data_IF_448430873778
#
_entry.id   IF_448430873778
#
_cell.length_a   1.000
_cell.length_b   1.000
_cell.length_c   1.000
_cell.angle_alpha   90.00
_cell.angle_beta   90.00
_cell.angle_gamma   90.00
#
_symmetry.space_group_name_H-M   'P 1'
#
loop_
_entity.id
_entity.type
_entity.pdbx_description
1 polymer ?
#
# COMPACT_ATOMS: atom_id res chain seq x y z
N UNK A 1 32.64 34.18 28.72
CA UNK A 1 31.52 34.68 28.93
C UNK A 1 30.32 34.75 27.03
N UNK A 2 30.86 33.32 26.42
CA UNK A 2 29.97 33.48 25.32
C UNK A 2 28.90 32.03 24.96
N UNK A 3 27.43 33.06 25.92
CA UNK A 3 26.79 32.52 24.90
C UNK A 3 26.67 32.24 23.18
N UNK A 4 26.92 31.47 22.42
CA UNK A 4 26.28 30.90 21.19
C UNK A 4 24.82 30.91 21.53
N UNK A 5 24.23 31.43 20.44
CA UNK A 5 23.02 32.15 20.63
C UNK A 5 22.46 30.59 19.58
N UNK A 6 21.90 29.88 20.43
CA UNK A 6 21.49 28.29 19.48
C UNK A 6 20.05 28.99 19.44
N UNK A 7 20.00 29.29 18.04
CA UNK A 7 18.67 29.72 17.14
C UNK A 7 18.06 28.16 17.25
N UNK A 8 17.33 27.80 17.97
CA UNK A 8 16.44 27.11 17.46
C UNK A 8 15.99 26.59 16.23
N UNK A 9 16.37 25.39 15.52
CA UNK A 9 15.98 25.23 14.25
C UNK A 9 15.00 24.99 13.69
N UNK A 10 14.11 26.35 13.23
CA UNK A 10 12.71 26.79 12.87
C UNK A 10 11.80 24.91 12.57
N UNK A 11 10.77 24.63 12.60
CA UNK A 11 10.46 23.51 12.35
C UNK A 11 10.16 23.91 10.81
N UNK A 12 10.42 22.76 10.62
CA UNK A 12 10.30 22.52 8.57
C UNK A 12 8.79 21.69 8.52
N UNK A 13 8.09 22.54 7.76
CA UNK A 13 6.77 21.80 6.48
C UNK A 13 7.14 21.18 5.76
N UNK A 14 7.24 20.17 5.48
CA UNK A 14 7.61 19.03 4.12
C UNK A 14 6.14 19.50 3.40
N UNK A 15 5.71 19.70 2.58
CA UNK A 15 4.70 19.11 1.71
C UNK A 15 4.87 18.14 1.06
N UNK A 16 4.48 16.97 1.00
CA UNK A 16 4.73 15.82 0.28
C UNK A 16 3.73 15.55 -0.46
N UNK A 17 4.00 15.76 -2.13
CA UNK A 17 2.91 15.37 -3.48
C UNK A 17 2.69 13.92 -3.78
N UNK A 18 1.91 13.48 -3.71
CA UNK A 18 1.51 11.93 -4.20
C UNK A 18 1.74 12.63 -5.91
N UNK A 19 2.67 11.33 -6.41
CA UNK A 19 2.68 11.01 -8.02
C UNK A 19 3.00 9.89 -8.46
N UNK A 20 2.66 9.27 -10.12
CA UNK A 20 2.52 8.43 -10.08
C UNK A 20 4.02 8.06 -10.59
N UNK A 21 4.86 7.77 -10.06
CA UNK A 21 6.29 7.41 -9.96
C UNK A 21 6.32 5.91 -10.93
N UNK A 22 5.47 5.08 -11.24
CA UNK A 22 5.64 4.13 -12.62
C UNK A 22 5.51 4.72 -13.42
N UNK A 23 4.57 5.47 -14.18
CA UNK A 23 4.47 6.56 -15.31
C UNK A 23 5.59 7.22 -15.61
N UNK A 24 6.04 8.18 -14.39
CA UNK A 24 7.49 8.78 -14.54
C UNK A 24 8.62 8.01 -15.05
N UNK A 25 8.53 7.24 -14.39
CA UNK A 25 10.14 6.12 -14.41
C UNK A 25 10.24 5.23 -16.06
N UNK A 26 8.72 4.57 -16.17
CA UNK A 26 8.96 4.32 -17.55
C UNK A 26 9.14 5.55 -18.57
N UNK A 27 8.62 6.44 -18.39
CA UNK A 27 8.76 8.14 -19.38
C UNK A 27 10.76 8.09 -19.44
N UNK A 28 10.89 8.28 -18.02
CA UNK A 28 12.79 8.32 -18.30
C UNK A 28 13.52 7.30 -18.53
N UNK A 29 12.63 5.96 -18.61
CA UNK A 29 13.57 5.10 -19.22
C UNK A 29 13.33 4.97 -20.87
N UNK A 30 12.04 5.16 -21.32
CA UNK A 30 12.47 5.37 -22.51
C UNK A 30 12.52 6.82 -23.35
N UNK A 31 12.64 7.76 -22.57
CA UNK A 31 13.11 8.92 -23.14
C UNK A 31 13.98 10.07 -21.84
N UNK A 32 14.50 9.59 -21.45
CA UNK A 32 16.31 10.15 -20.55
C UNK A 32 16.27 11.50 -20.91
N UNK A 33 15.93 12.16 -19.78
CA UNK A 33 16.21 13.60 -19.59
C UNK A 33 15.03 14.25 -20.29
N UNK A 34 14.15 13.55 -20.78
CA UNK A 34 13.09 14.36 -21.05
C UNK A 34 12.09 14.97 -20.18
N UNK A 35 12.04 16.57 -20.55
CA UNK A 35 10.95 17.17 -19.84
C UNK A 35 9.42 16.55 -20.15
N UNK A 36 8.28 17.52 -19.34
CA UNK A 36 7.26 16.47 -19.26
C UNK A 36 6.40 16.80 -20.78
N UNK A 37 6.95 17.99 -21.04
CA UNK A 37 6.74 18.35 -22.75
C UNK A 37 6.65 17.90 -23.54
N UNK A 38 8.25 17.20 -23.75
CA UNK A 38 8.75 16.75 -24.72
C UNK A 38 8.20 15.27 -24.76
N UNK A 39 7.87 14.41 -23.20
CA UNK A 39 7.40 13.40 -22.80
C UNK A 39 6.23 13.65 -23.56
N UNK A 40 5.27 14.47 -23.28
CA UNK A 40 3.76 14.31 -23.96
C UNK A 40 4.22 14.82 -25.46
N UNK A 41 4.71 15.06 -25.84
CA UNK A 41 4.78 15.48 -27.62
C UNK A 41 5.13 14.11 -28.07
N UNK A 42 5.91 13.10 -27.72
CA UNK A 42 6.46 11.94 -27.91
C UNK A 42 5.34 10.95 -27.73
N UNK A 43 4.78 10.92 -26.73
CA UNK A 43 3.88 10.23 -26.17
C UNK A 43 2.46 10.30 -27.03
N UNK A 44 1.89 11.49 -28.08
CA UNK A 44 1.35 11.70 -28.36
C UNK A 44 -0.49 12.21 -27.94
N UNK A 45 0.21 12.45 -26.58
CA UNK A 45 -0.95 13.20 -25.46
C UNK A 45 -1.01 14.81 -24.95
N UNK A 46 -1.78 15.34 -24.89
CA UNK A 46 -1.67 16.80 -24.84
C UNK A 46 -0.69 16.96 -22.88
N UNK A 47 0.24 18.11 -22.73
CA UNK A 47 1.03 18.22 -21.88
C UNK A 47 -0.19 18.45 -20.47
N UNK A 48 -1.42 18.84 -20.70
CA UNK A 48 -2.38 19.01 -19.44
C UNK A 48 -2.59 17.45 -19.36
N UNK A 49 -2.54 16.94 -19.57
CA UNK A 49 -2.89 15.32 -19.65
C UNK A 49 -2.46 14.60 -18.85
N UNK A 50 -1.42 14.63 -19.19
CA UNK A 50 0.50 13.80 -18.99
C UNK A 50 0.34 14.11 -17.63
N UNK A 51 0.07 15.57 -17.58
CA UNK A 51 0.35 16.42 -15.97
C UNK A 51 -0.71 15.78 -15.21
N UNK A 52 -1.75 15.70 -15.17
CA UNK A 52 -3.08 15.50 -14.68
C UNK A 52 -2.71 13.58 -14.28
N UNK A 53 -1.98 12.99 -15.19
CA UNK A 53 -1.78 11.47 -14.80
C UNK A 53 -0.67 11.63 -14.00
N UNK A 54 0.39 12.29 -14.04
CA UNK A 54 1.79 11.73 -13.23
C UNK A 54 1.05 12.74 -11.77
N UNK A 55 0.62 13.72 -11.50
CA UNK A 55 -0.18 14.05 -10.23
C UNK A 55 -1.48 13.55 -9.83
N UNK A 56 -1.93 12.58 -10.60
CA UNK A 56 -3.16 11.53 -10.60
C UNK A 56 -4.39 12.03 -10.27
N UNK A 57 -4.72 13.16 -10.67
CA UNK A 57 -5.32 13.83 -10.33
C UNK A 57 -7.03 13.52 -11.03
N UNK A 58 -6.86 12.91 -12.52
CA UNK A 58 -7.96 12.39 -12.72
C UNK A 58 -7.67 10.58 -13.58
N UNK A 59 -8.75 9.83 -12.97
CA UNK A 59 -8.60 8.74 -13.17
C UNK A 59 -8.37 8.40 -14.55
N UNK A 60 -7.68 7.38 -15.26
CA UNK A 60 -7.45 6.87 -16.51
C UNK A 60 -8.45 5.83 -17.09
N UNK A 61 -8.74 5.25 -16.09
CA UNK A 61 -9.98 4.44 -16.05
C UNK A 61 -11.35 4.79 -15.90
N UNK A 62 -12.39 4.76 -16.94
CA UNK A 62 -13.89 5.03 -16.87
C UNK A 62 -14.78 4.09 -16.33
N UNK A 63 -15.47 4.73 -15.60
CA UNK A 63 -16.61 3.16 -14.65
C UNK A 63 -15.81 2.73 -13.73
N UNK A 64 -14.97 3.05 -13.10
CA UNK A 64 -13.91 2.20 -12.70
C UNK A 64 -14.72 1.12 -11.52
N UNK A 65 -16.17 1.51 -11.15
CA UNK A 65 -16.49 0.31 -10.28
C UNK A 65 -18.09 0.00 -10.68
N UNK A 66 -17.92 -0.04 -12.07
CA UNK A 66 -19.52 -1.22 -12.71
C UNK A 66 -18.89 -2.27 -13.35
N UNK A 67 -19.51 -2.97 -14.09
CA UNK A 67 -19.38 -4.26 -14.32
C UNK A 67 -18.43 -4.10 -15.83
N UNK A 68 -18.75 -2.88 -16.45
CA UNK A 68 -18.26 -2.29 -17.96
C UNK A 68 -17.32 -1.61 -17.86
N UNK A 69 -16.32 -1.34 -16.73
CA UNK A 69 -15.24 -0.38 -16.50
C UNK A 69 -14.30 -0.76 -18.04
N UNK A 70 -13.67 0.20 -18.43
CA UNK A 70 -12.72 0.55 -19.79
C UNK A 70 -11.84 1.52 -19.52
N UNK A 71 -10.41 0.81 -20.25
CA UNK A 71 -9.26 1.90 -20.24
C UNK A 71 -9.78 3.40 -20.95
N UNK A 72 -8.94 4.64 -20.73
CA UNK A 72 -9.43 5.54 -21.93
C UNK A 72 -8.44 5.67 -23.16
N UNK A 73 -8.77 5.63 -24.23
CA UNK A 73 -8.02 5.48 -25.64
C UNK A 73 -6.72 6.22 -25.33
N UNK A 74 -6.99 7.30 -24.09
CA UNK A 74 -5.47 8.30 -23.95
C UNK A 74 -4.44 7.67 -23.20
N UNK A 75 -5.07 6.68 -22.21
CA UNK A 75 -4.53 6.01 -21.44
C UNK A 75 -3.64 4.59 -21.39
N UNK A 76 -4.22 4.08 -22.49
CA UNK A 76 -3.89 2.68 -23.68
C UNK A 76 -3.19 3.26 -24.47
N UNK A 77 -3.08 4.20 -24.97
CA UNK A 77 -2.18 4.79 -26.23
C UNK A 77 -0.86 5.07 -25.19
N UNK A 78 -0.70 5.76 -24.23
CA UNK A 78 0.39 6.03 -23.14
C UNK A 78 0.62 4.89 -23.25
N UNK A 79 0.54 3.76 -22.68
CA UNK A 79 0.87 2.20 -22.24
C UNK A 79 1.41 1.80 -23.50
N UNK A 80 0.50 1.38 -24.77
CA UNK A 80 1.18 1.38 -25.86
C UNK A 80 2.50 1.52 -26.31
N UNK A 81 2.47 2.95 -26.18
CA UNK A 81 3.64 3.59 -26.34
C UNK A 81 4.42 2.96 -25.84
N UNK A 82 4.69 3.08 -24.06
CA UNK A 82 5.87 2.58 -23.25
C UNK A 82 5.75 1.09 -23.29
N UNK A 83 5.21 0.25 -24.15
CA UNK A 83 5.23 -1.01 -24.25
C UNK A 83 5.30 -1.82 -22.68
N UNK A 84 4.38 -1.12 -22.23
CA UNK A 84 3.87 -1.50 -20.20
C UNK A 84 2.55 -1.78 -21.05
N UNK A 85 1.83 -3.01 -19.70
CA UNK A 85 0.56 -3.07 -20.04
C UNK A 85 -0.16 -1.89 -19.08
N UNK A 86 -1.33 -1.36 -19.57
CA UNK A 86 -1.78 0.06 -18.71
C UNK A 86 -2.34 0.31 -17.38
N UNK A 87 -2.23 -1.65 -17.03
CA UNK A 87 -2.51 -1.68 -15.28
C UNK A 87 -0.85 -1.16 -14.78
N UNK A 88 -0.52 -1.41 -15.34
CA UNK A 88 1.42 -1.38 -14.55
C UNK A 88 1.10 0.02 -14.28
N UNK A 89 1.23 0.63 -15.22
CA UNK A 89 1.14 2.12 -15.38
C UNK A 89 0.19 2.83 -14.70
N UNK A 90 -1.01 2.55 -14.11
CA UNK A 90 -2.34 3.07 -13.96
C UNK A 90 -2.70 2.09 -12.93
N UNK A 91 -2.31 1.85 -11.93
CA UNK A 91 -3.06 0.82 -10.79
C UNK A 91 -4.62 1.42 -10.55
N UNK A 92 -5.61 0.76 -10.95
CA UNK A 92 -6.82 0.55 -10.51
C UNK A 92 -7.56 0.97 -9.61
N UNK A 93 -6.54 0.66 -7.90
CA UNK A 93 -6.97 0.62 -6.67
C UNK A 93 -6.79 1.59 -6.42
N UNK A 94 -5.37 2.24 -6.48
CA UNK A 94 -5.11 3.63 -6.26
C UNK A 94 -5.68 4.53 -6.60
N UNK A 95 -6.49 4.50 -8.20
CA UNK A 95 -7.76 5.84 -8.69
C UNK A 95 -8.70 5.54 -8.22
N UNK A 96 -9.23 4.50 -7.12
CA UNK A 96 -10.64 4.42 -6.80
C UNK A 96 -10.71 5.32 -5.24
N UNK A 97 -9.41 5.49 -4.77
CA UNK A 97 -9.45 5.74 -3.19
C UNK A 97 -9.73 7.57 -4.17
N UNK A 98 -10.68 8.27 -3.72
CA UNK A 98 -10.83 9.66 -3.65
C UNK A 98 -11.66 9.80 -2.96
N UNK A 99 -10.94 10.88 -2.03
CA UNK A 99 -9.75 12.01 -2.68
C UNK A 99 -8.79 11.22 -2.12
N UNK A 100 -7.37 11.42 -3.00
CA UNK A 100 -5.80 10.79 -2.38
C UNK A 100 -5.56 11.86 -1.22
N UNK A 101 -4.73 11.30 0.16
CA UNK A 101 -4.22 11.77 1.36
C UNK A 101 -3.74 12.94 0.86
N UNK A 102 -3.73 13.95 1.49
CA UNK A 102 -2.65 15.03 1.73
C UNK A 102 -2.37 14.43 2.52
N UNK A 103 -0.76 13.96 2.88
CA UNK A 103 -0.11 14.17 3.51
C UNK A 103 0.48 15.20 3.88
N UNK A 104 0.15 16.31 4.92
CA UNK A 104 0.77 17.37 5.69
C UNK A 104 1.02 16.80 7.51
N UNK A 105 2.78 16.44 7.43
CA UNK A 105 3.63 16.41 8.69
C UNK A 105 4.44 17.21 9.27
N UNK A 106 3.68 17.68 10.33
CA UNK A 106 4.95 18.67 10.81
C UNK A 106 6.00 17.84 11.69
N UNK A 107 6.96 17.56 11.05
CA UNK A 107 8.32 16.70 11.60
C UNK A 107 9.38 18.06 12.19
N UNK A 108 9.65 17.62 13.78
CA UNK A 108 10.60 18.47 14.42
C UNK A 108 11.66 18.16 13.34
N UNK A 109 12.66 18.83 13.06
CA UNK A 109 14.06 18.74 12.99
C UNK A 109 14.99 17.74 13.57
N UNK A 110 14.43 17.43 14.73
CA UNK A 110 14.91 15.86 15.59
C UNK A 110 14.61 14.49 15.00
N UNK A 111 13.23 14.52 14.04
CA UNK A 111 12.88 13.38 14.01
C UNK A 111 13.18 13.30 12.59
N UNK A 112 14.24 13.76 11.97
CA UNK A 112 14.67 13.61 10.16
C UNK A 112 15.31 12.26 9.83
N UNK A 113 16.32 12.15 11.36
CA UNK A 113 17.04 10.95 10.79
C UNK A 113 16.39 9.58 10.51
N UNK A 114 14.56 9.51 11.49
CA UNK A 114 14.28 8.32 10.93
C UNK A 114 13.40 8.27 10.08
N UNK A 115 13.34 8.99 8.74
CA UNK A 115 12.40 9.57 7.71
C UNK A 115 13.13 8.98 6.63
N UNK A 116 14.24 7.96 6.71
CA UNK A 116 15.19 7.20 5.54
C UNK A 116 13.96 6.16 5.06
N UNK A 117 12.76 6.01 5.62
CA UNK A 117 11.88 4.90 5.09
C UNK A 117 11.38 4.60 3.83
N UNK A 118 12.17 4.96 2.67
CA UNK A 118 11.51 4.25 1.35
C UNK A 118 12.85 3.71 0.75
N UNK A 119 12.40 2.61 1.09
CA UNK A 119 13.53 1.20 0.28
C UNK A 119 14.69 1.01 1.10
N UNK A 120 14.67 0.74 2.24
CA UNK A 120 15.83 -0.78 2.47
C UNK A 120 14.96 -1.87 2.91
N UNK A 121 15.63 -2.96 2.35
CA UNK A 121 15.04 -4.27 2.81
C UNK A 121 15.10 -4.49 3.86
N UNK A 122 14.08 -5.19 4.95
CA UNK A 122 14.13 -5.31 6.02
C UNK A 122 15.34 -5.14 6.58
N UNK A 123 15.81 -5.52 8.15
CA UNK A 123 17.41 -5.69 8.30
C UNK A 123 17.40 -7.15 8.78
N UNK A 124 18.40 -7.85 8.84
CA UNK A 124 18.48 -8.99 9.17
C UNK A 124 17.53 -9.90 10.12
N UNK A 125 18.06 -8.80 11.62
CA UNK A 125 17.28 -8.90 12.63
C UNK A 125 15.92 -8.99 12.68
N UNK A 126 15.19 -7.58 11.73
CA UNK A 126 13.99 -7.65 11.55
C UNK A 126 13.28 -9.04 10.84
N UNK A 127 14.05 -9.54 9.68
CA UNK A 127 13.89 -10.85 8.98
C UNK A 127 13.66 -11.63 10.35
N UNK A 128 14.31 -11.99 11.21
CA UNK A 128 14.74 -13.26 12.01
C UNK A 128 13.37 -12.74 13.26
N UNK A 129 12.95 -11.68 13.62
CA UNK A 129 11.67 -11.64 14.71
C UNK A 129 10.40 -11.98 13.27
N UNK A 130 10.42 -11.35 11.98
CA UNK A 130 9.08 -12.27 11.39
C UNK A 130 8.84 -13.20 11.13
N UNK A 131 10.45 -13.92 10.99
CA UNK A 131 10.08 -15.82 10.81
C UNK A 131 10.08 -16.02 12.40
N UNK A 132 10.39 -15.93 13.34
CA UNK A 132 10.53 -16.05 14.79
C UNK A 132 8.84 -15.55 15.28
N UNK A 133 8.37 -14.71 14.73
CA UNK A 133 6.81 -14.03 15.11
C UNK A 133 5.85 -15.08 14.54
N UNK A 134 5.86 -15.01 12.99
CA UNK A 134 5.02 -16.04 12.46
C UNK A 134 4.90 -17.19 12.86
N UNK A 135 6.32 -17.88 13.53
CA UNK A 135 6.08 -19.19 14.39
C UNK A 135 5.19 -19.17 15.75
N UNK A 136 5.63 -18.33 16.45
CA UNK A 136 4.82 -18.25 17.72
C UNK A 136 3.10 -17.92 17.11
N UNK A 137 3.11 -16.86 16.23
CA UNK A 137 1.52 -17.17 15.50
C UNK A 137 0.73 -17.91 15.50
N UNK A 138 2.11 -18.89 14.52
CA UNK A 138 1.36 -20.69 14.34
C UNK A 138 1.21 -21.80 15.18
N UNK A 139 1.99 -21.58 16.57
CA UNK A 139 2.08 -22.15 17.69
C UNK A 139 0.34 -21.72 18.40
N UNK A 140 -0.01 -20.37 18.29
CA UNK A 140 -1.04 -20.35 19.15
C UNK A 140 -2.21 -20.38 18.07
N UNK A 141 -2.00 -20.73 17.06
CA UNK A 141 -3.45 -20.65 15.89
C UNK A 141 -3.71 -22.60 16.26
N UNK A 142 -2.46 -23.19 16.33
CA UNK A 142 -2.64 -24.30 16.69
C UNK A 142 -3.55 -24.91 17.54
N UNK A 143 -3.87 -24.39 18.74
CA UNK A 143 -5.22 -24.00 19.67
C UNK A 143 -6.45 -24.01 19.45
N UNK A 144 -6.66 -23.41 17.80
CA UNK A 144 -8.06 -23.07 17.14
C UNK A 144 -8.14 -24.31 16.74
N UNK A 145 -9.52 -24.33 16.29
CA UNK A 145 -10.15 -25.33 15.22
C UNK A 145 -9.73 -24.77 13.96
N UNK A 146 -9.23 -26.22 12.98
CA UNK A 146 -8.70 -26.27 11.44
C UNK A 146 -10.25 -24.70 10.67
N UNK A 147 -10.90 -24.62 11.03
CA UNK A 147 -11.72 -23.58 10.62
C UNK A 147 -11.97 -22.49 10.86
N UNK A 148 -11.61 -22.40 12.62
CA UNK A 148 -11.01 -21.36 13.03
C UNK A 148 -10.11 -20.37 12.33
N UNK A 149 -8.91 -21.29 12.64
CA UNK A 149 -7.11 -21.30 11.74
C UNK A 149 -7.15 -21.09 10.78
N UNK A 150 -8.40 -21.63 9.58
CA UNK A 150 -8.24 -21.32 8.14
C UNK A 150 -8.66 -19.98 7.83
N UNK A 151 -9.99 -19.40 8.56
CA UNK A 151 -10.37 -18.02 8.25
C UNK A 151 -9.65 -17.00 8.82
N UNK A 152 -8.69 -17.22 9.77
CA UNK A 152 -7.41 -16.53 10.66
C UNK A 152 -6.67 -16.25 9.44
N UNK A 153 -6.05 -17.68 9.14
CA UNK A 153 -4.97 -17.23 8.04
C UNK A 153 -5.25 -16.92 6.98
N UNK A 154 -6.37 -17.01 6.37
CA UNK A 154 -6.32 -16.37 4.70
C UNK A 154 -6.81 -15.00 5.15
N UNK A 155 -7.82 -14.15 6.27
CA UNK A 155 -8.00 -13.19 6.46
C UNK A 155 -6.58 -12.34 6.64
N UNK A 156 -5.88 -12.64 7.73
CA UNK A 156 -4.33 -11.96 8.21
C UNK A 156 -3.29 -12.42 6.96
N UNK A 157 -3.58 -12.96 5.69
CA UNK A 157 -2.74 -12.98 5.13
C UNK A 157 -1.13 -14.20 5.77
N UNK A 158 -1.23 -15.03 6.92
CA UNK A 158 -0.37 -15.48 7.08
C UNK A 158 0.41 -16.70 6.22
N UNK A 159 -0.37 -17.09 5.54
CA UNK A 159 0.25 -17.99 4.33
C UNK A 159 0.40 -17.19 2.74
N UNK A 160 0.17 -16.01 2.88
CA UNK A 160 0.76 -14.98 1.82
C UNK A 160 -0.05 -14.08 0.88
N UNK A 161 -1.65 -14.53 1.24
CA UNK A 161 -2.50 -13.77 0.10
C UNK A 161 -3.37 -13.26 1.44
N UNK A 162 -4.00 -12.12 1.42
CA UNK A 162 -5.06 -11.54 2.61
C UNK A 162 -6.28 -11.25 1.73
N UNK A 163 -7.26 -12.27 2.39
CA UNK A 163 -8.49 -12.50 1.46
C UNK A 163 -9.64 -11.72 2.21
N UNK A 164 -10.59 -11.37 1.43
CA UNK A 164 -11.76 -10.63 1.76
C UNK A 164 -12.83 -11.81 2.65
N UNK A 165 -13.98 -11.24 3.17
CA UNK A 165 -14.58 -11.90 4.12
C UNK A 165 -15.21 -12.68 3.30
N UNK A 166 -15.73 -11.98 1.94
CA UNK A 166 -16.91 -12.29 0.87
C UNK A 166 -15.97 -13.57 0.28
N UNK A 167 -14.79 -13.64 -0.06
CA UNK A 167 -13.96 -14.51 -0.55
C UNK A 167 -13.66 -16.01 0.03
N UNK A 168 -13.37 -15.61 1.35
CA UNK A 168 -13.62 -16.76 2.53
C UNK A 168 -15.02 -17.36 2.73
N UNK A 169 -15.94 -16.79 2.84
CA UNK A 169 -17.47 -17.26 2.62
C UNK A 169 -17.93 -17.80 1.40
N UNK A 170 -17.24 -17.92 0.12
CA UNK A 170 -17.48 -18.28 -0.91
C UNK A 170 -17.05 -19.93 -0.72
N UNK A 171 -15.61 -19.88 -0.40
CA UNK A 171 -14.77 -21.15 -0.08
C UNK A 171 -15.07 -21.83 0.48
N UNK A 172 -15.88 -21.39 1.63
CA UNK A 172 -16.44 -22.12 2.65
C UNK A 172 -18.16 -22.50 2.28
N UNK A 173 -18.59 -22.02 1.51
CA UNK A 173 -19.80 -22.03 1.62
C UNK A 173 -20.44 -21.76 2.12
N UNK A 174 -20.37 -20.64 2.96
CA UNK A 174 -20.99 -20.31 4.18
C UNK A 174 -21.50 -18.58 4.23
N UNK A 175 -22.36 -17.95 4.74
CA UNK A 175 -22.68 -16.72 4.64
C UNK A 175 -21.50 -16.09 5.26
N UNK A 176 -21.22 -14.72 4.81
CA UNK A 176 -20.62 -13.98 5.10
C UNK A 176 -20.31 -13.23 6.53
N UNK A 177 -21.67 -13.29 7.34
CA UNK A 177 -21.95 -13.38 8.59
C UNK A 177 -21.77 -14.65 9.66
N UNK A 178 -21.36 -15.61 8.94
CA UNK A 178 -21.14 -16.74 9.72
C UNK A 178 -19.69 -16.46 9.90
N UNK A 179 -18.92 -16.31 8.95
CA UNK A 179 -17.09 -15.78 8.97
C UNK A 179 -17.12 -15.32 10.05
N UNK A 180 -17.86 -13.55 9.80
CA UNK A 180 -17.77 -12.81 10.76
C UNK A 180 -17.63 -13.11 12.17
N UNK A 181 -18.92 -14.27 12.11
CA UNK A 181 -18.85 -14.69 14.06
C UNK A 181 -17.56 -15.63 14.09
N UNK A 182 -17.18 -16.40 13.33
CA UNK A 182 -15.78 -17.07 13.64
C UNK A 182 -14.78 -16.30 13.89
N UNK A 183 -14.22 -15.05 13.04
CA UNK A 183 -13.61 -14.04 13.49
C UNK A 183 -13.71 -13.71 14.78
N UNK A 184 -14.87 -13.30 14.99
CA UNK A 184 -15.26 -12.47 16.47
C UNK A 184 -14.74 -13.62 17.57
N UNK A 185 -15.35 -14.68 17.27
CA UNK A 185 -14.91 -16.03 18.14
C UNK A 185 -13.10 -16.42 18.56
N UNK A 186 -12.66 -16.19 17.36
CA UNK A 186 -11.84 -16.27 17.42
C UNK A 186 -10.24 -15.22 18.04
N UNK A 187 -10.98 -14.19 17.55
CA UNK A 187 -10.65 -12.58 18.36
C UNK A 187 -10.14 -12.42 19.78
N UNK A 188 -11.90 -13.30 20.37
CA UNK A 188 -12.39 -12.95 21.41
C UNK A 188 -11.17 -14.11 22.53
N UNK A 189 -10.79 -15.48 21.90
CA UNK A 189 -10.31 -16.30 22.28
C UNK A 189 -8.90 -15.94 22.44
N UNK A 190 -7.96 -15.20 21.40
CA UNK A 190 -6.82 -14.43 21.08
C UNK A 190 -6.66 -13.78 22.59
N UNK A 191 -7.83 -12.95 22.51
CA UNK A 191 -7.33 -11.82 24.05
C UNK A 191 -7.99 -12.48 25.07
N UNK A 192 -7.78 -13.48 25.56
CA UNK A 192 -8.02 -14.18 26.80
C UNK A 192 -6.34 -14.58 27.14
N UNK A 193 -5.70 -14.15 28.51
CA UNK A 193 -4.48 -14.13 29.41
C UNK A 193 -4.20 -15.33 28.73
N UNK A 194 -4.37 -16.66 29.50
CA UNK A 194 -4.34 -17.58 29.41
C UNK A 194 -3.82 -18.72 28.05
N UNK A 195 -3.93 -17.54 26.62
CA UNK A 195 -3.45 -17.66 25.35
C UNK A 195 -2.82 -16.51 24.82
N UNK A 196 -2.69 -15.39 25.75
CA UNK A 196 -2.53 -14.68 24.83
C UNK A 196 -0.63 -13.86 25.90
N UNK A 197 0.15 -15.30 26.50
CA UNK A 197 0.78 -15.54 27.16
C UNK A 197 2.20 -15.46 26.32
N UNK A 198 2.15 -15.67 25.33
CA UNK A 198 2.93 -16.37 24.57
C UNK A 198 3.67 -15.30 23.50
N UNK A 199 2.26 -14.13 23.38
CA UNK A 199 2.07 -13.40 22.57
C UNK A 199 2.47 -11.89 22.95
N UNK A 200 2.89 -11.81 24.22
CA UNK A 200 3.04 -10.58 25.12
C UNK A 200 4.74 -10.45 25.74
N UNK A 201 5.15 -11.45 25.35
CA UNK A 201 6.67 -10.78 26.10
C UNK A 201 7.43 -10.24 24.59
N UNK A 202 6.69 -9.73 23.52
CA UNK A 202 7.27 -9.41 22.45
C UNK A 202 6.68 -8.08 22.40
N UNK A 203 6.28 -7.19 23.16
CA UNK A 203 6.20 -5.81 22.81
C UNK A 203 6.86 -4.82 23.84
#
# INVERSE_FOLDING_TARGET
>A
MNQALYREPKPYRIVAKIKNNRLWTAIQEMFPGANQRHAAEKLGVGESLLGTYLSMKVCPYKYAFRINGYWTKASQRVADHLGHPVEYLFDPVLYGKKPLPKFELEIDPRDLPALNLVALPPAPDEVLDHAFLREKIQEVLLNFTERERAVLSDRFGLNGEVRSLEEIACDQNVTRERIRQIENKALRKLRHPTWNRGLREHY
#
